data_IF_216454023822
#
_entry.id   IF_216454023822
#
_cell.length_a   1.000
_cell.length_b   1.000
_cell.length_c   1.000
_cell.angle_alpha   90.00
_cell.angle_beta   90.00
_cell.angle_gamma   90.00
#
_symmetry.space_group_name_H-M   'P 1'
#
loop_
_entity.id
_entity.type
_entity.pdbx_description
1 polymer ?
#
# COMPACT_ATOMS: atom_id res chain seq x y z
N UNK A 1 -6.82 6.57 -12.10
CA UNK A 1 -6.59 4.92 -12.40
C UNK A 1 -6.13 4.36 -13.43
N UNK A 2 -6.93 4.54 -14.75
CA UNK A 2 -6.75 4.38 -15.96
C UNK A 2 -4.77 4.29 -16.24
N UNK A 3 -4.38 5.72 -15.84
CA UNK A 3 -3.43 5.83 -16.55
C UNK A 3 -2.64 5.03 -15.00
N UNK A 4 -2.50 5.08 -13.84
CA UNK A 4 -1.93 4.23 -12.95
C UNK A 4 -1.77 3.01 -13.19
N UNK A 5 -2.78 2.15 -13.80
CA UNK A 5 -2.75 0.80 -14.16
C UNK A 5 -1.81 0.94 -16.10
N UNK A 6 -1.91 1.72 -16.70
CA UNK A 6 -1.19 1.83 -17.55
C UNK A 6 0.20 1.65 -17.38
N UNK A 7 0.87 2.45 -16.49
CA UNK A 7 2.20 2.92 -16.21
C UNK A 7 2.47 1.53 -15.42
N UNK A 8 1.80 0.96 -14.68
CA UNK A 8 1.89 -0.55 -13.69
C UNK A 8 2.20 -1.73 -14.95
N UNK A 9 1.28 -1.38 -16.13
CA UNK A 9 0.94 -2.53 -17.20
C UNK A 9 2.20 -2.53 -18.19
N UNK A 10 3.30 -1.39 -18.17
CA UNK A 10 4.05 -1.01 -18.73
C UNK A 10 5.50 -1.69 -18.14
N UNK A 11 5.62 -2.08 -16.86
CA UNK A 11 6.63 -2.52 -16.34
C UNK A 11 6.05 -4.21 -16.36
N UNK A 12 5.13 -4.97 -16.90
CA UNK A 12 4.64 -6.14 -17.18
C UNK A 12 6.08 -7.04 -17.13
N UNK A 13 6.61 -6.85 -17.94
CA UNK A 13 8.16 -7.36 -18.67
C UNK A 13 9.55 -7.42 -17.35
N UNK A 14 9.32 -6.57 -16.22
CA UNK A 14 10.14 -6.68 -15.02
C UNK A 14 9.32 -7.34 -14.05
N UNK A 15 8.46 -8.01 -14.19
CA UNK A 15 7.82 -9.11 -13.46
C UNK A 15 6.69 -8.80 -12.37
N UNK A 16 6.35 -7.37 -12.93
CA UNK A 16 5.13 -7.07 -11.83
C UNK A 16 3.57 -7.86 -12.88
N UNK A 17 2.96 -8.09 -11.80
CA UNK A 17 1.48 -8.75 -11.80
C UNK A 17 1.09 -7.70 -12.26
N UNK A 18 0.55 -7.47 -13.28
CA UNK A 18 -0.96 -6.37 -13.29
C UNK A 18 -2.18 -6.50 -12.69
N UNK A 19 -2.10 -7.63 -12.64
CA UNK A 19 -3.58 -7.75 -11.62
C UNK A 19 -3.48 -7.53 -10.23
N UNK A 20 -2.37 -7.77 -9.58
CA UNK A 20 -1.95 -6.95 -8.33
C UNK A 20 -3.16 -5.93 -7.72
N UNK A 21 -3.82 -6.02 -6.56
CA UNK A 21 -4.54 -4.42 -6.26
C UNK A 21 -3.66 -3.42 -6.38
N UNK A 22 -4.75 -2.64 -6.16
CA UNK A 22 -3.86 -1.11 -5.53
C UNK A 22 -4.00 -1.18 -4.26
N UNK A 23 -3.03 -0.13 -3.23
CA UNK A 23 -3.34 -0.34 -2.32
C UNK A 23 -3.63 1.35 -1.83
N UNK A 24 -4.73 2.04 -0.87
CA UNK A 24 -4.84 2.99 -0.14
C UNK A 24 -3.69 3.38 0.38
N UNK A 25 -3.09 4.50 0.58
CA UNK A 25 -2.47 5.28 1.79
C UNK A 25 -3.28 6.38 2.52
N UNK A 26 -3.35 6.18 3.42
CA UNK A 26 -4.02 6.98 4.59
C UNK A 26 -3.24 7.41 5.69
N UNK A 27 -4.00 8.40 5.78
CA UNK A 27 -3.32 9.22 7.10
C UNK A 27 -3.46 8.98 8.43
N UNK A 28 -3.93 8.29 9.23
CA UNK A 28 -4.40 8.19 10.18
C UNK A 28 -5.09 6.95 10.35
N UNK A 29 -5.28 5.86 11.43
CA UNK A 29 -6.35 4.83 12.32
C UNK A 29 -7.59 4.78 11.51
N UNK A 30 -8.22 6.10 12.21
CA UNK A 30 -10.13 6.69 11.12
C UNK A 30 -9.97 6.21 10.10
N UNK A 31 -9.05 6.53 8.97
CA UNK A 31 -9.20 6.06 7.59
C UNK A 31 -8.88 4.80 7.65
N UNK A 32 -8.17 3.89 7.96
CA UNK A 32 -8.01 2.32 7.85
C UNK A 32 -9.32 2.27 8.27
N UNK A 33 -9.97 2.10 9.52
CA UNK A 33 -10.96 1.95 9.78
C UNK A 33 -12.31 2.13 8.89
N UNK A 34 -12.48 3.45 7.88
CA UNK A 34 -13.59 3.72 7.61
C UNK A 34 -13.84 2.70 5.72
N UNK A 35 -12.72 2.40 5.68
CA UNK A 35 -12.35 2.07 4.14
C UNK A 35 -12.39 -0.19 4.50
N UNK A 36 -12.65 -0.13 5.86
CA UNK A 36 -13.17 -1.94 5.89
C UNK A 36 -14.85 -1.93 6.66
N UNK A 37 -14.94 -3.83 6.52
CA UNK A 37 -16.17 -3.60 7.29
C UNK A 37 -16.27 -4.01 8.56
N UNK A 38 -15.18 -3.83 9.01
CA UNK A 38 -14.75 -3.59 10.59
C UNK A 38 -13.65 -4.34 11.16
N UNK A 39 -12.98 -4.05 11.79
CA UNK A 39 -11.75 -4.98 11.99
C UNK A 39 -11.94 -5.21 13.74
N UNK A 40 -11.58 -6.46 13.70
CA UNK A 40 -12.12 -7.38 15.11
C UNK A 40 -11.15 -6.35 16.32
N UNK A 41 -11.80 -5.98 17.62
CA UNK A 41 -11.18 -5.05 18.49
C UNK A 41 -9.47 -5.72 19.03
N UNK A 42 -9.03 -6.99 19.11
CA UNK A 42 -7.77 -7.47 19.23
C UNK A 42 -7.03 -6.62 17.88
N UNK A 43 -7.34 -7.28 16.55
CA UNK A 43 -6.58 -6.74 15.68
C UNK A 43 -6.45 -5.38 16.23
N UNK A 44 -7.48 -4.73 15.88
CA UNK A 44 -7.60 -3.23 16.20
C UNK A 44 -6.22 -2.91 17.32
N UNK A 45 -6.23 -3.50 17.88
CA UNK A 45 -5.32 -3.01 19.38
C UNK A 45 -3.88 -3.17 18.81
N UNK A 46 -3.83 -4.35 18.18
CA UNK A 46 -2.59 -4.95 17.38
C UNK A 46 -2.12 -3.42 16.06
N UNK A 47 -3.02 -3.39 15.00
CA UNK A 47 -2.95 -2.47 14.39
C UNK A 47 -2.58 -0.91 15.15
N UNK A 48 -2.77 -0.77 16.48
CA UNK A 48 -2.39 0.47 16.87
C UNK A 48 -1.12 0.50 17.33
N UNK A 49 -0.27 -0.89 17.77
CA UNK A 49 0.96 -1.03 17.58
C UNK A 49 2.04 -0.60 16.78
N UNK A 50 1.51 -1.06 15.37
CA UNK A 50 2.12 -1.39 14.66
C UNK A 50 2.08 -0.17 13.28
N UNK A 51 1.22 0.31 13.57
CA UNK A 51 0.58 1.78 12.55
C UNK A 51 1.15 3.44 13.57
N UNK A 52 1.78 4.46 12.64
CA UNK A 52 2.51 3.73 10.72
C UNK A 52 3.55 3.53 11.04
N UNK A 53 3.78 2.33 10.27
CA UNK A 53 4.67 1.41 9.97
C UNK A 53 4.86 0.47 8.57
N UNK A 54 6.09 0.39 8.40
CA UNK A 54 6.21 -0.91 6.72
C UNK A 54 4.94 -1.91 6.73
N UNK A 55 3.75 -1.71 6.81
CA UNK A 55 2.51 -2.68 6.72
C UNK A 55 2.24 -2.47 5.60
N UNK A 56 1.20 -3.52 4.65
CA UNK A 56 0.11 -3.61 3.92
C UNK A 56 -0.94 -4.09 5.06
N UNK A 57 -2.12 -3.80 5.31
CA UNK A 57 -3.40 -4.81 6.02
C UNK A 57 -4.36 -4.96 5.12
N UNK A 58 -4.75 -6.19 4.09
CA UNK A 58 -5.84 -6.37 3.42
C UNK A 58 -6.90 -6.72 4.35
N UNK A 59 -7.64 -6.33 4.46
CA UNK A 59 -9.27 -6.37 4.59
C UNK A 59 -10.70 -6.37 3.61
N UNK A 60 -11.62 -7.16 4.27
CA UNK A 60 -12.99 -6.84 3.87
C UNK A 60 -13.73 -5.25 3.61
N UNK A 61 -13.61 -5.08 2.29
CA UNK A 61 -13.72 -3.87 1.60
C UNK A 61 -15.21 -3.28 1.80
N UNK A 62 -15.07 -1.66 2.77
CA UNK A 62 -16.74 -1.36 3.50
C UNK A 62 -17.54 -0.61 1.73
N UNK A 63 -18.40 -0.50 1.88
CA UNK A 63 -19.34 -0.58 0.76
C UNK A 63 -18.96 1.29 -0.06
N UNK A 64 -18.18 2.04 0.89
CA UNK A 64 -17.78 3.02 0.68
C UNK A 64 -16.01 2.82 -0.54
N UNK A 65 -15.67 1.66 -0.83
CA UNK A 65 -14.57 1.54 -1.33
C UNK A 65 -14.98 1.34 -2.79
N UNK A 66 -14.23 2.03 -3.81
CA UNK A 66 -15.05 1.95 -5.44
C UNK A 66 -14.66 0.57 -5.95
N UNK A 67 -15.69 0.30 -6.65
CA UNK A 67 -15.87 -1.50 -6.94
C UNK A 67 -14.44 -1.58 -7.77
N UNK A 68 -13.62 -0.50 -8.72
CA UNK A 68 -12.63 -0.87 -9.58
C UNK A 68 -11.34 -1.17 -8.85
N UNK A 69 -11.31 -0.67 -7.46
CA UNK A 69 -10.66 -1.21 -6.40
C UNK A 69 -10.53 -1.94 -5.86
N UNK A 70 -11.81 -3.42 -6.00
CA UNK A 70 -11.65 -4.18 -5.47
C UNK A 70 -11.04 -5.58 -5.87
N UNK A 71 -10.21 -6.43 -4.95
CA UNK A 71 -10.25 -7.57 -5.75
C UNK A 71 -11.12 -8.72 -6.04
N UNK A 72 -11.30 -9.95 -6.86
CA UNK A 72 -12.28 -10.70 -6.52
C UNK A 72 -12.83 -11.19 -5.15
N UNK A 73 -12.51 -11.48 -3.94
CA UNK A 73 -12.54 -11.42 -2.72
C UNK A 73 -13.35 -10.57 -2.13
N UNK A 74 -13.72 -9.10 -3.35
CA UNK A 74 -13.80 -7.89 -2.72
C UNK A 74 -13.22 -7.45 -1.13
N UNK A 75 -11.82 -7.93 -1.21
CA UNK A 75 -11.05 -7.06 -0.15
C UNK A 75 -10.10 -5.69 -0.75
N UNK A 76 -9.81 -4.79 0.32
CA UNK A 76 -8.80 -3.52 0.00
C UNK A 76 -7.18 -3.87 0.82
N UNK A 77 -6.43 -3.32 0.20
CA UNK A 77 -5.34 -3.41 1.08
C UNK A 77 -5.16 -1.69 1.33
N UNK A 78 -4.65 -1.51 2.78
CA UNK A 78 -4.45 -0.24 3.19
C UNK A 78 -3.03 -0.23 3.64
N UNK A 79 -2.54 1.12 3.91
CA UNK A 79 -1.51 1.43 4.55
C UNK A 79 -0.86 2.38 5.32
N UNK A 80 -0.48 3.04 6.38
CA UNK A 80 -0.62 4.47 6.75
C UNK A 80 1.15 4.04 7.28
N UNK A 81 2.06 4.83 6.51
CA UNK A 81 3.20 4.40 5.69
C UNK A 81 4.23 5.71 7.44
N UNK A 82 5.35 5.31 7.74
CA UNK A 82 5.70 5.63 8.59
C UNK A 82 7.06 7.19 7.74
N UNK A 83 6.37 7.77 7.00
CA UNK A 83 7.20 8.71 6.36
C UNK A 83 6.68 10.31 6.33
N UNK A 84 7.59 11.20 6.75
CA UNK A 84 6.65 12.43 6.39
C UNK A 84 5.87 13.18 5.49
N UNK A 85 6.80 13.26 4.50
CA UNK A 85 6.04 13.18 3.26
C UNK A 85 5.20 12.72 2.77
N UNK A 86 5.32 11.66 2.44
CA UNK A 86 3.63 10.66 2.27
C UNK A 86 2.50 10.96 3.63
N UNK A 87 2.65 11.52 4.68
CA UNK A 87 2.07 11.80 5.63
C UNK A 87 1.39 12.51 5.15
N UNK A 88 2.15 13.71 5.16
CA UNK A 88 1.88 15.20 4.81
C UNK A 88 0.95 15.33 3.58
N UNK A 89 1.35 15.08 2.80
CA UNK A 89 0.84 14.78 1.00
C UNK A 89 -0.81 14.67 1.38
N UNK A 90 -1.26 12.88 2.33
CA UNK A 90 -2.17 12.40 2.41
C UNK A 90 -3.21 13.32 3.13
N UNK A 91 -2.16 13.82 4.40
CA UNK A 91 -3.23 15.17 5.69
C UNK A 91 -3.58 15.88 5.18
N UNK A 92 -2.92 16.67 3.99
CA UNK A 92 -3.25 17.48 3.04
C UNK A 92 -4.59 17.65 1.96
N UNK A 93 -4.51 16.22 1.90
CA UNK A 93 -5.51 15.89 0.64
C UNK A 93 -6.45 15.74 0.85
N UNK A 94 -6.84 15.33 2.27
CA UNK A 94 -7.96 15.00 3.04
C UNK A 94 -8.69 13.67 2.72
N UNK A 95 -8.37 12.56 2.32
CA UNK A 95 -8.92 11.69 1.97
C UNK A 95 -7.58 10.44 1.84
N UNK A 96 -7.84 9.54 1.85
CA UNK A 96 -6.60 8.18 1.14
C UNK A 96 -6.64 8.00 -0.46
N UNK A 97 -4.97 7.95 -0.56
CA UNK A 97 -4.55 8.67 -2.06
C UNK A 97 -4.41 6.76 -2.75
N UNK A 98 -4.39 6.53 -3.44
CA UNK A 98 -4.07 5.05 -4.16
C UNK A 98 -2.57 5.21 -4.84
N UNK A 99 -2.13 4.09 -4.23
CA UNK A 99 -0.26 3.48 -4.35
C UNK A 99 -0.48 2.29 -5.05
N UNK A 100 0.87 2.10 -5.75
CA UNK A 100 1.38 1.16 -6.33
C UNK A 100 3.13 1.01 -6.25
N UNK A 101 3.35 0.13 -5.68
CA UNK A 101 4.79 0.20 -6.49
C UNK A 101 5.61 0.21 -7.65
N UNK A 102 6.44 1.11 -7.82
CA UNK A 102 7.16 1.03 -9.10
C UNK A 102 8.17 -0.25 -9.18
N UNK A 103 8.54 -1.00 -9.65
CA UNK A 103 9.95 -1.47 -9.83
C UNK A 103 11.00 -1.09 -11.44
N UNK A 104 11.76 -1.80 -11.14
CA UNK A 104 13.01 -1.65 -12.19
C UNK A 104 12.56 -3.04 -12.89
N UNK A 105 12.35 -4.25 -11.76
CA UNK A 105 12.76 -6.16 -12.04
C UNK A 105 11.64 -6.51 -10.98
N UNK A 106 11.57 -7.73 -11.04
CA UNK A 106 10.76 -8.46 -10.37
C UNK A 106 10.82 -8.56 -8.99
N UNK A 107 12.64 -8.00 -8.70
CA UNK A 107 12.77 -7.96 -7.28
C UNK A 107 13.56 -7.02 -6.75
N UNK A 108 13.69 -6.04 -7.91
CA UNK A 108 14.04 -4.68 -7.77
C UNK A 108 13.06 -3.33 -7.69
N UNK A 109 12.90 -2.20 -6.28
CA UNK A 109 12.63 -1.38 -6.72
C UNK A 109 13.19 -0.29 -7.15
N UNK A 110 12.74 1.02 -7.50
CA UNK A 110 13.37 2.25 -7.36
C UNK A 110 13.60 2.44 -6.28
N UNK A 111 14.96 3.03 -6.09
CA UNK A 111 15.33 3.72 -4.48
C UNK A 111 15.85 5.30 -4.61
N UNK A 112 16.34 5.40 -6.63
CA UNK A 112 16.70 6.84 -6.52
C UNK A 112 15.67 7.54 -7.23
N UNK A 113 15.61 8.58 -6.98
CA UNK A 113 14.29 9.63 -7.62
C UNK A 113 14.54 10.69 -8.72
N UNK A 114 16.54 10.11 -9.26
CA UNK A 114 16.52 10.20 -10.45
C UNK A 114 16.27 9.84 -11.56
N UNK A 115 16.39 7.83 -11.22
CA UNK A 115 15.89 7.14 -12.03
C UNK A 115 14.72 7.00 -12.47
N UNK A 116 13.75 7.42 -11.43
CA UNK A 116 12.17 7.57 -11.72
C UNK A 116 11.74 8.79 -12.20
N UNK A 117 12.77 9.89 -12.43
CA UNK A 117 12.32 11.12 -13.03
C UNK A 117 12.51 10.52 -14.29
N UNK A 118 14.34 10.04 -14.84
CA UNK A 118 14.13 9.81 -16.16
C UNK A 118 12.83 9.15 -16.67
N UNK A 119 12.57 8.03 -16.23
CA UNK A 119 11.65 6.90 -16.85
C UNK A 119 10.22 7.63 -17.17
N UNK A 120 9.75 8.10 -16.25
CA UNK A 120 8.75 8.70 -15.56
C UNK A 120 7.82 9.90 -16.08
N UNK A 121 9.10 10.87 -16.35
CA UNK A 121 8.59 12.10 -16.30
C UNK A 121 7.76 12.89 -17.58
N UNK A 122 7.77 12.12 -18.93
CA UNK A 122 6.87 12.26 -19.56
C UNK A 122 4.92 11.17 -19.51
N UNK A 123 5.14 10.97 -18.27
CA UNK A 123 4.01 9.99 -17.64
C UNK A 123 3.17 10.45 -16.69
N UNK A 124 3.90 11.37 -15.39
CA UNK A 124 3.22 11.85 -14.63
C UNK A 124 3.00 12.93 -14.45
N UNK A 125 2.58 14.15 -13.56
CA UNK A 125 1.95 15.15 -13.63
C UNK A 125 3.04 15.78 -12.64
N UNK A 126 3.64 14.98 -11.75
CA UNK A 126 4.31 15.51 -10.79
C UNK A 126 5.30 14.77 -9.94
N UNK A 127 6.67 14.36 -9.51
CA UNK A 127 7.49 13.51 -8.99
C UNK A 127 7.93 14.68 -7.72
N UNK A 128 7.69 13.80 -6.62
CA UNK A 128 8.32 14.71 -4.93
C UNK A 128 9.39 14.01 -4.65
N UNK A 129 10.68 14.61 -5.26
CA UNK A 129 11.22 13.98 -4.53
C UNK A 129 12.14 13.84 -3.11
N UNK A 130 11.96 13.12 -2.63
CA UNK A 130 12.67 12.97 -1.17
C UNK A 130 13.48 12.25 -0.41
N UNK A 131 14.43 12.57 -1.77
CA UNK A 131 16.09 12.01 -1.70
C UNK A 131 15.98 10.08 -2.22
N UNK A 132 17.18 9.71 -1.68
CA UNK A 132 17.50 8.16 -2.30
C UNK A 132 16.73 7.67 -0.80
N UNK A 133 16.27 6.58 -0.75
CA UNK A 133 15.89 5.54 -0.15
C UNK A 133 15.98 4.14 -0.39
N UNK A 134 16.26 3.02 0.25
CA UNK A 134 16.74 1.95 0.53
C UNK A 134 14.91 1.61 0.37
N UNK A 135 14.82 1.30 -0.71
CA UNK A 135 13.03 0.84 -1.39
C UNK A 135 13.24 -0.72 -0.24
N UNK A 136 12.42 -1.13 0.04
CA UNK A 136 11.91 -2.24 0.90
C UNK A 136 10.67 -2.40 0.67
N UNK A 137 9.95 -3.57 0.22
CA UNK A 137 8.82 -4.06 0.10
C UNK A 137 7.49 -3.93 1.56
N UNK A 138 6.52 -3.56 1.37
CA UNK A 138 6.15 -3.77 2.87
C UNK A 138 5.97 -4.92 3.63
N UNK A 139 5.62 -5.32 4.61
CA UNK A 139 4.91 -7.00 4.63
C UNK A 139 3.36 -6.46 4.34
N UNK A 140 2.83 -7.79 3.68
CA UNK A 140 1.11 -7.79 3.38
C UNK A 140 0.62 -9.00 3.89
N UNK A 141 -0.04 -8.45 5.04
CA UNK A 141 -0.88 -9.16 6.07
C UNK A 141 -2.30 -9.33 6.02
N UNK A 142 -3.32 -10.23 5.56
CA UNK A 142 -4.22 -10.27 5.36
C UNK A 142 -5.23 -10.80 6.17
N UNK A 143 -5.98 -10.14 7.08
CA UNK A 143 -7.11 -10.03 7.96
C UNK A 143 -8.70 -10.18 7.32
N UNK A 144 -8.85 -10.57 6.45
CA UNK A 144 -10.02 -10.73 5.37
C UNK A 144 -10.98 -12.07 5.40
N UNK A 145 -10.27 -13.44 5.87
CA UNK A 145 -10.58 -14.49 6.04
C UNK A 145 -11.09 -14.98 7.76
N UNK A 146 -10.55 -14.52 8.43
CA UNK A 146 -10.88 -14.89 9.82
C UNK A 146 -9.42 -15.45 10.31
N UNK A 147 -9.30 -15.78 9.70
CA UNK A 147 -7.38 -16.24 10.01
C UNK A 147 -6.43 -15.44 9.13
N UNK A 148 -5.02 -15.20 10.33
CA UNK A 148 -4.49 -14.29 10.04
C UNK A 148 -3.50 -15.06 8.65
N UNK A 149 -3.34 -14.17 7.31
CA UNK A 149 -2.60 -14.68 6.40
C UNK A 149 -0.97 -14.12 6.41
N UNK A 150 -0.32 -14.34 6.26
CA UNK A 150 0.99 -13.50 6.06
C UNK A 150 1.57 -14.29 4.35
N UNK A 151 0.64 -12.88 3.31
CA UNK A 151 0.98 -12.86 2.03
C UNK A 151 2.42 -12.48 1.45
N UNK A 152 2.91 -11.80 2.08
CA UNK A 152 4.37 -11.36 1.76
C UNK A 152 5.13 -10.84 2.99
N UNK A 153 6.73 -11.26 3.55
CA UNK A 153 7.23 -10.87 4.24
C UNK A 153 7.64 -9.98 3.57
N UNK A 154 8.38 -8.49 4.20
CA UNK A 154 9.01 -7.55 3.87
C UNK A 154 9.79 -6.76 5.13
N UNK A 155 9.76 -5.23 5.25
CA UNK A 155 10.16 -4.56 6.09
C UNK A 155 9.76 -4.93 7.12
N UNK A 156 8.33 -4.95 7.31
CA UNK A 156 7.63 -5.18 8.61
C UNK A 156 7.92 -6.31 9.32
N UNK A 157 8.23 -6.67 10.93
CA UNK A 157 8.76 -8.13 11.57
C UNK A 157 6.97 -8.12 11.47
N UNK A 158 7.09 -9.53 12.14
CA UNK A 158 5.97 -10.25 12.07
C UNK A 158 5.50 -10.79 13.17
N UNK A 159 6.34 -11.10 14.85
CA UNK A 159 6.84 -11.92 15.76
C UNK A 159 5.54 -11.19 16.67
N UNK A 160 4.90 -10.25 16.68
CA UNK A 160 4.04 -9.71 17.24
C UNK A 160 2.90 -10.49 16.64
N UNK A 161 2.85 -10.99 15.65
CA UNK A 161 1.20 -11.66 15.85
C UNK A 161 0.67 -12.98 16.04
N UNK A 162 2.13 -13.68 16.47
CA UNK A 162 2.03 -14.67 17.80
C UNK A 162 0.92 -13.81 19.17
N UNK A 163 0.81 -12.83 19.23
CA UNK A 163 -0.68 -12.64 19.95
C UNK A 163 -1.95 -11.95 19.47
N UNK A 164 -2.03 -12.84 18.59
CA UNK A 164 -3.53 -12.83 17.84
C UNK A 164 -4.65 -14.51 17.84
#
# INVERSE_FOLDING_TARGET
MKRMQQIKNQNVSTGTNPKKPLTFICANQTEVQKYTQGIPTPVFKLLRRQLPGPYTFVFKAAKIVPKMMLTPRSTVGLRWPDHPITNEIVKSFGHPILSSSLRISADELYDDPHDLHEKYKKQVDLIVDGGTIFAENSTIIDFSHGEVEIIRKGKGLVDWLDEV
#
